data_IF_065151079082
#
_entry.id   IF_065151079082
#
_cell.length_a   1.000
_cell.length_b   1.000
_cell.length_c   1.000
_cell.angle_alpha   90.00
_cell.angle_beta   90.00
_cell.angle_gamma   90.00
#
_symmetry.space_group_name_H-M   'P 1'
#
loop_
_entity.id
_entity.type
_entity.pdbx_description
1 polymer ?
#
# COMPACT_ATOMS: atom_id res chain seq x y z
N UNK A 1 86.19 -10.14 -9.75
CA UNK A 1 84.72 -9.93 -9.03
C UNK A 1 83.69 -9.89 -9.53
N UNK A 2 82.43 -10.70 -9.53
CA UNK A 2 80.92 -10.35 -10.90
C UNK A 2 80.07 -9.85 -9.61
N UNK A 3 80.14 -9.02 -10.30
CA UNK A 3 78.85 -7.87 -9.59
C UNK A 3 77.32 -8.33 -10.08
N UNK A 4 76.52 -9.36 -9.59
CA UNK A 4 74.84 -9.25 -10.01
C UNK A 4 73.92 -7.80 -9.68
N UNK A 5 73.64 -7.52 -10.85
CA UNK A 5 72.67 -6.35 -10.97
C UNK A 5 70.98 -7.10 -11.01
N UNK A 6 70.47 -7.15 -9.28
CA UNK A 6 69.17 -7.43 -9.85
C UNK A 6 68.02 -6.66 -9.87
N UNK A 7 67.34 -6.53 -11.63
CA UNK A 7 65.95 -5.65 -11.14
C UNK A 7 64.99 -6.02 -10.54
N UNK A 8 64.83 -5.38 -9.65
CA UNK A 8 63.61 -5.07 -9.31
C UNK A 8 62.31 -4.84 -10.33
N UNK A 9 61.20 -5.86 -10.76
CA UNK A 9 59.83 -5.23 -11.65
C UNK A 9 59.09 -4.53 -10.88
N UNK A 10 58.55 -3.86 -10.68
CA UNK A 10 57.53 -3.05 -9.98
C UNK A 10 56.05 -3.07 -10.22
N UNK A 11 55.75 -4.16 -9.95
CA UNK A 11 53.73 -4.28 -10.54
C UNK A 11 53.00 -3.45 -10.42
N UNK A 12 52.61 -2.94 -10.94
CA UNK A 12 51.34 -1.88 -11.29
C UNK A 12 50.39 -2.75 -10.97
N UNK A 13 49.55 -2.91 -9.85
CA UNK A 13 48.50 -3.05 -9.39
C UNK A 13 47.34 -2.27 -10.79
N UNK A 14 46.52 -2.60 -11.01
CA UNK A 14 45.39 -2.02 -12.07
C UNK A 14 44.30 -1.91 -11.15
N UNK A 15 43.80 -0.29 -11.08
CA UNK A 15 42.89 -0.43 -10.18
C UNK A 15 41.38 -1.57 -10.42
N UNK A 16 40.51 -1.97 -9.31
CA UNK A 16 39.71 -2.37 -9.81
C UNK A 16 38.70 -1.77 -9.81
N UNK A 17 37.68 -1.68 -10.86
CA UNK A 17 36.13 -1.45 -11.75
C UNK A 17 35.65 -1.81 -9.82
N UNK A 18 34.55 -0.92 -9.56
CA UNK A 18 33.79 -1.68 -8.64
C UNK A 18 32.74 -2.22 -9.41
N UNK A 19 32.92 -3.25 -9.17
CA UNK A 19 31.32 -3.88 -9.58
C UNK A 19 30.33 -2.96 -9.58
N UNK A 20 29.44 -3.09 -10.43
CA UNK A 20 27.97 -2.50 -10.48
C UNK A 20 27.34 -3.16 -9.43
N UNK A 21 26.86 -2.86 -8.37
CA UNK A 21 25.72 -3.51 -7.16
C UNK A 21 24.99 -4.44 -8.39
N UNK A 22 24.59 -5.73 -8.05
CA UNK A 22 23.94 -6.32 -8.94
C UNK A 22 22.46 -5.03 -8.41
N UNK A 23 21.26 -5.18 -8.91
CA UNK A 23 19.84 -4.67 -8.66
C UNK A 23 19.43 -6.07 -7.55
N UNK A 24 19.25 -5.97 -6.54
CA UNK A 24 18.13 -7.06 -5.74
C UNK A 24 16.61 -6.69 -6.37
N UNK A 25 16.39 -8.11 -6.72
CA UNK A 25 15.23 -7.72 -7.66
C UNK A 25 14.22 -7.66 -6.91
N UNK A 26 14.30 -7.23 -5.52
CA UNK A 26 13.44 -7.06 -4.34
C UNK A 26 13.11 -8.30 -3.71
N UNK A 27 12.62 -8.77 -2.50
CA UNK A 27 12.11 -10.04 -2.26
C UNK A 27 10.53 -10.31 -2.37
N UNK A 28 10.01 -11.20 -3.02
CA UNK A 28 8.92 -11.42 -3.42
C UNK A 28 7.82 -11.40 -1.72
N UNK A 29 6.97 -9.99 -1.54
CA UNK A 29 5.97 -10.46 -0.88
C UNK A 29 5.30 -11.75 -0.43
N UNK A 30 4.83 -11.83 0.58
CA UNK A 30 3.71 -13.84 0.74
C UNK A 30 2.61 -13.49 -0.56
N UNK A 31 1.62 -14.28 -0.97
CA UNK A 31 0.98 -14.44 -1.60
C UNK A 31 -0.46 -13.97 -0.74
N UNK A 32 -0.42 -14.06 0.69
CA UNK A 32 -1.31 -13.77 1.72
C UNK A 32 -1.05 -12.41 2.58
N UNK A 33 -1.46 -11.84 2.83
CA UNK A 33 -0.69 -10.69 3.72
C UNK A 33 -1.43 -9.63 4.00
N UNK A 34 -1.51 -9.97 6.19
CA UNK A 34 -1.63 -8.88 6.46
C UNK A 34 -0.65 -7.46 6.51
N UNK A 35 -1.51 -6.24 6.20
CA UNK A 35 -0.63 -5.26 5.99
C UNK A 35 -1.39 -3.93 6.24
N UNK A 36 -1.17 -3.72 7.93
CA UNK A 36 -2.47 -2.57 8.73
C UNK A 36 -1.40 -1.15 8.01
N UNK A 37 -2.05 -0.11 7.90
CA UNK A 37 -1.65 1.20 7.48
C UNK A 37 -1.15 1.71 8.55
N UNK A 38 0.40 1.82 8.28
CA UNK A 38 1.03 3.12 9.69
C UNK A 38 0.70 4.04 9.04
N UNK A 39 0.46 5.14 10.13
CA UNK A 39 0.76 6.68 9.65
C UNK A 39 2.18 7.78 9.81
N UNK A 40 2.52 7.89 8.60
CA UNK A 40 3.53 8.03 8.89
C UNK A 40 3.60 10.17 8.63
N UNK A 41 2.41 10.51 9.17
CA UNK A 41 2.08 11.81 9.43
C UNK A 41 2.28 11.64 10.92
N UNK A 42 2.18 10.70 11.83
CA UNK A 42 2.40 11.05 13.56
C UNK A 42 3.87 11.35 13.15
N UNK A 43 4.20 11.28 14.73
CA UNK A 43 5.88 10.63 15.40
C UNK A 43 6.57 9.56 15.31
N UNK A 44 5.62 8.56 15.50
CA UNK A 44 6.14 7.16 15.49
C UNK A 44 6.77 6.67 14.46
N UNK A 45 7.23 5.54 15.33
CA UNK A 45 8.53 4.84 14.27
C UNK A 45 7.84 3.61 13.68
N UNK A 46 7.59 3.46 12.38
CA UNK A 46 7.10 2.29 11.56
C UNK A 46 7.98 0.70 12.39
N UNK A 47 9.14 0.87 13.00
CA UNK A 47 9.74 -0.28 13.25
C UNK A 47 9.44 -0.51 14.78
N UNK A 48 9.15 0.77 15.62
CA UNK A 48 8.83 0.37 17.05
C UNK A 48 7.28 -0.03 16.95
N UNK A 49 6.57 0.38 16.08
CA UNK A 49 5.27 -0.04 16.05
C UNK A 49 4.73 -1.60 15.43
N UNK A 50 5.88 -1.56 14.28
CA UNK A 50 5.62 -2.97 14.05
C UNK A 50 6.57 -4.82 15.15
N UNK A 51 7.35 -3.84 15.76
CA UNK A 51 7.68 -4.60 16.71
C UNK A 51 6.94 -4.86 18.21
N UNK A 52 6.18 -3.72 18.60
CA UNK A 52 5.31 -4.12 19.82
C UNK A 52 4.04 -4.31 19.07
N UNK A 53 3.40 -4.76 17.87
CA UNK A 53 1.83 -4.86 17.42
C UNK A 53 2.44 -5.94 17.29
N UNK A 54 3.77 -6.67 16.44
CA UNK A 54 3.77 -8.07 15.71
C UNK A 54 3.47 -7.71 14.37
N UNK A 55 3.01 -6.66 14.01
CA UNK A 55 2.78 -6.57 12.40
C UNK A 55 3.93 -6.23 11.79
N UNK A 56 4.13 -7.46 10.96
CA UNK A 56 5.53 -7.73 10.25
C UNK A 56 5.32 -6.92 8.67
N UNK A 57 4.40 -6.50 7.95
CA UNK A 57 4.21 -6.09 7.02
C UNK A 57 3.30 -4.90 7.30
N UNK A 58 3.61 -3.42 7.01
CA UNK A 58 3.02 -2.45 6.90
C UNK A 58 2.71 -1.45 5.58
N UNK A 59 1.47 -1.00 5.44
CA UNK A 59 1.14 -0.09 4.22
C UNK A 59 1.29 1.26 5.00
N UNK A 60 2.87 2.25 4.30
CA UNK A 60 3.10 3.19 5.15
C UNK A 60 2.46 4.46 4.64
N UNK A 61 1.51 5.12 5.19
CA UNK A 61 0.43 6.14 4.43
C UNK A 61 0.84 7.55 4.80
N UNK A 62 1.20 8.75 4.11
CA UNK A 62 0.80 8.69 2.82
C UNK A 62 2.14 9.20 2.02
N UNK A 63 2.32 8.98 0.88
CA UNK A 63 3.19 9.71 -0.34
C UNK A 63 2.31 11.16 -0.81
N UNK A 64 2.56 11.73 -0.99
CA UNK A 64 1.94 12.73 -1.84
C UNK A 64 2.93 14.13 -2.33
N UNK A 65 2.42 14.96 -2.86
CA UNK A 65 2.78 16.01 -3.28
C UNK A 65 2.67 17.61 -2.50
N UNK A 66 3.56 18.37 -2.22
CA UNK A 66 2.95 19.57 -1.03
C UNK A 66 3.28 20.67 -1.79
N UNK A 67 2.34 20.16 -3.28
CA UNK A 67 1.30 21.38 -3.30
C UNK A 67 0.83 21.03 -4.92
N UNK A 68 -0.64 21.14 -5.15
CA UNK A 68 -1.03 21.28 -6.21
C UNK A 68 -0.09 21.66 -7.66
N UNK A 69 0.34 21.25 -8.79
CA UNK A 69 0.93 21.14 -9.57
C UNK A 69 2.85 21.05 -9.70
N UNK A 70 2.56 20.21 -8.23
CA UNK A 70 4.07 19.99 -8.12
C UNK A 70 4.03 18.19 -8.79
N UNK A 71 5.42 17.83 -9.08
CA UNK A 71 5.70 16.67 -9.30
C UNK A 71 6.55 16.04 -9.05
N UNK A 72 6.88 16.62 -7.17
CA UNK A 72 7.98 16.30 -6.45
C UNK A 72 7.31 15.40 -4.84
N UNK A 73 7.46 14.14 -4.87
CA UNK A 73 6.97 13.70 -3.77
C UNK A 73 7.52 13.73 -2.51
N UNK A 74 6.93 13.41 -1.35
CA UNK A 74 7.36 13.97 -0.04
C UNK A 74 6.07 12.87 0.83
N UNK A 75 7.15 12.35 2.11
CA UNK A 75 6.07 11.49 3.16
C UNK A 75 5.11 12.86 3.48
N UNK A 76 3.71 12.94 3.28
CA UNK A 76 2.53 13.71 3.83
C UNK A 76 2.79 15.24 3.30
N UNK A 77 3.28 15.45 1.99
CA UNK A 77 3.74 16.47 1.51
C UNK A 77 4.15 17.89 2.46
N UNK A 78 5.17 16.80 3.38
CA UNK A 78 6.30 17.73 3.80
C UNK A 78 7.08 18.04 3.25
N UNK A 79 8.10 18.77 2.70
CA UNK A 79 9.41 19.07 2.49
C UNK A 79 10.15 18.17 3.21
N UNK A 80 9.86 18.67 4.17
CA UNK A 80 11.29 17.99 5.48
C UNK A 80 11.07 17.00 5.63
N UNK A 81 9.96 16.19 5.40
CA UNK A 81 10.04 14.22 5.28
C UNK A 81 10.56 13.70 3.59
N UNK A 82 11.40 13.97 2.77
CA UNK A 82 11.48 13.38 1.41
C UNK A 82 11.66 11.71 1.42
N UNK A 83 11.68 11.39 -0.13
CA UNK A 83 11.48 10.31 -0.18
C UNK A 83 13.14 9.95 -0.14
N UNK A 84 13.20 9.83 0.77
CA UNK A 84 15.38 9.34 1.12
C UNK A 84 15.27 8.23 2.02
N UNK A 85 16.46 7.98 2.08
CA UNK A 85 16.73 6.56 2.98
C UNK A 85 17.38 7.27 3.89
N UNK A 86 17.54 8.14 4.44
CA UNK A 86 17.56 9.10 6.08
C UNK A 86 16.02 9.05 6.43
N UNK A 87 14.73 9.20 5.79
CA UNK A 87 13.79 9.02 6.30
C UNK A 87 13.05 7.77 6.76
N UNK A 88 12.78 7.00 6.15
CA UNK A 88 12.45 5.41 6.62
C UNK A 88 13.23 4.75 6.63
N UNK A 89 14.77 4.76 5.61
CA UNK A 89 15.41 3.42 5.19
C UNK A 89 15.76 2.28 6.72
N UNK A 90 16.00 2.79 7.34
CA UNK A 90 16.75 2.36 8.60
C UNK A 90 15.84 1.65 9.05
N UNK A 91 14.72 2.16 9.52
CA UNK A 91 13.07 1.63 10.10
C UNK A 91 12.91 0.45 9.10
N UNK A 92 12.57 0.71 7.77
CA UNK A 92 12.66 -0.39 6.96
C UNK A 92 13.31 -1.74 6.89
N UNK A 93 15.04 -1.21 7.16
CA UNK A 93 15.57 -2.10 6.97
C UNK A 93 15.65 -2.79 8.34
N UNK A 94 15.06 -2.40 9.33
CA UNK A 94 14.81 -3.24 10.78
C UNK A 94 13.57 -4.29 10.88
N UNK A 95 12.72 -3.52 10.04
CA UNK A 95 10.93 -4.44 9.50
C UNK A 95 11.82 -5.73 8.61
N UNK A 96 12.68 -5.39 7.88
CA UNK A 96 13.05 -6.82 7.02
C UNK A 96 13.87 -7.69 8.01
N UNK A 97 14.83 -6.79 8.57
CA UNK A 97 15.43 -7.77 9.42
C UNK A 97 14.75 -8.88 10.30
N UNK A 98 13.85 -8.30 10.71
CA UNK A 98 12.69 -9.07 11.89
C UNK A 98 12.13 -9.82 10.63
N UNK A 99 11.86 -10.14 9.46
CA UNK A 99 11.21 -10.94 8.44
C UNK A 99 10.14 -10.00 7.83
N UNK A 100 9.80 -9.38 8.16
CA UNK A 100 8.93 -8.00 6.94
C UNK A 100 8.92 -7.18 6.18
N UNK A 101 8.44 -6.09 5.87
CA UNK A 101 8.64 -5.36 4.44
C UNK A 101 7.69 -4.54 4.53
N UNK A 102 7.71 -3.53 3.63
CA UNK A 102 6.83 -2.51 3.88
C UNK A 102 6.29 -2.25 2.56
N UNK A 103 5.32 -1.52 2.06
CA UNK A 103 4.28 -1.13 1.14
C UNK A 103 3.74 0.50 1.14
N UNK A 104 4.64 1.18 0.24
CA UNK A 104 4.50 2.60 0.47
C UNK A 104 2.66 2.77 -0.24
N UNK A 105 2.14 3.97 0.27
CA UNK A 105 0.89 4.07 0.02
C UNK A 105 0.98 5.60 -0.83
N UNK A 106 0.12 6.32 -1.81
CA UNK A 106 0.32 7.09 -2.14
C UNK A 106 -1.54 7.61 -2.52
N UNK A 107 -1.80 8.92 -2.22
CA UNK A 107 -2.95 9.40 -1.86
C UNK A 107 -3.80 9.62 -0.50
N UNK A 108 -4.52 9.05 -0.23
CA UNK A 108 -5.23 9.35 1.12
C UNK A 108 -6.46 10.23 0.80
N UNK A 109 -7.39 10.58 1.59
CA UNK A 109 -8.87 11.58 1.75
C UNK A 109 -7.90 12.57 1.27
N UNK A 110 -6.78 13.24 2.08
CA UNK A 110 -6.30 14.72 2.36
C UNK A 110 -5.75 14.95 1.08
N UNK A 111 -5.29 14.05 0.48
CA UNK A 111 -4.09 14.39 -0.79
C UNK A 111 -5.67 14.48 -1.96
N UNK A 112 -6.00 13.26 -2.17
CA UNK A 112 -7.21 13.52 -3.20
C UNK A 112 -8.22 14.82 -2.96
N UNK A 113 -8.43 15.11 -1.95
CA UNK A 113 -9.15 16.15 -1.80
C UNK A 113 -9.02 18.02 -1.80
N UNK A 114 -7.53 17.38 -1.31
CA UNK A 114 -6.79 18.80 -1.77
C UNK A 114 -5.65 19.12 -3.71
N UNK A 115 -5.84 17.76 -4.03
CA UNK A 115 -5.21 17.82 -5.31
C UNK A 115 -4.28 17.60 -5.41
N UNK A 116 -3.33 17.17 -4.18
CA UNK A 116 -1.77 17.09 -4.29
C UNK A 116 -1.69 15.25 -4.31
N UNK A 117 -2.50 14.40 -4.10
CA UNK A 117 -2.11 13.55 -4.99
C UNK A 117 -1.21 13.33 -6.55
N UNK A 118 -0.48 12.51 -6.52
CA UNK A 118 0.59 12.67 -7.69
C UNK A 118 0.25 13.00 -8.89
N UNK A 119 -0.96 11.86 -9.66
CA UNK A 119 -1.38 12.35 -10.94
C UNK A 119 -2.43 13.36 -10.82
N UNK A 120 -3.07 13.72 -10.09
CA UNK A 120 -4.16 14.98 -9.95
C UNK A 120 -3.06 16.36 -9.76
N UNK A 121 -1.93 16.07 -9.01
CA UNK A 121 -1.02 17.75 -9.18
C UNK A 121 0.17 17.76 -9.90
N UNK A 122 0.28 16.60 -10.59
CA UNK A 122 1.59 16.28 -11.98
C UNK A 122 1.08 16.06 -13.01
N UNK A 123 0.78 16.83 -14.13
CA UNK A 123 0.53 16.65 -15.30
C UNK A 123 1.38 15.83 -16.56
N UNK A 124 2.55 15.77 -15.87
CA UNK A 124 3.63 15.09 -16.68
C UNK A 124 3.51 13.52 -16.48
N UNK A 125 2.92 12.47 -16.96
CA UNK A 125 2.81 11.29 -17.41
C UNK A 125 4.25 10.25 -16.63
N UNK A 126 5.63 10.94 -17.60
CA UNK A 126 7.10 10.30 -17.37
C UNK A 126 6.86 10.86 -16.05
N UNK A 127 6.92 12.34 -15.25
CA UNK A 127 7.40 12.63 -13.77
C UNK A 127 6.51 11.90 -13.13
N UNK A 128 5.53 11.63 -13.33
CA UNK A 128 4.77 10.50 -12.16
C UNK A 128 5.24 9.29 -12.12
N UNK A 129 5.68 8.39 -13.25
CA UNK A 129 6.23 7.04 -13.28
C UNK A 129 7.60 7.06 -13.04
N UNK A 130 8.75 8.58 -12.78
CA UNK A 130 10.10 8.63 -12.26
C UNK A 130 9.55 8.91 -10.84
N UNK A 131 8.84 9.75 -10.10
CA UNK A 131 8.36 9.43 -8.79
C UNK A 131 8.08 8.04 -8.15
N UNK A 132 7.39 7.25 -8.69
CA UNK A 132 6.69 5.53 -8.81
C UNK A 132 8.27 4.70 -8.15
N UNK A 133 9.21 5.01 -9.51
CA UNK A 133 10.31 4.50 -9.76
C UNK A 133 11.43 5.06 -8.75
N UNK A 134 11.37 6.13 -8.23
CA UNK A 134 11.85 6.67 -7.50
C UNK A 134 12.15 6.20 -5.69
N UNK A 135 10.64 6.06 -5.23
CA UNK A 135 9.97 5.07 -4.29
C UNK A 135 10.95 3.86 -4.21
N UNK A 136 10.32 3.02 -5.28
CA UNK A 136 10.24 1.71 -5.44
C UNK A 136 12.23 1.61 -5.19
N UNK A 137 12.96 2.22 -5.89
CA UNK A 137 14.54 2.50 -5.93
C UNK A 137 15.00 2.40 -4.42
N UNK A 138 14.49 3.60 -3.80
CA UNK A 138 15.12 4.30 -2.78
C UNK A 138 14.56 3.16 -1.34
N UNK A 139 13.44 2.76 -1.47
CA UNK A 139 13.53 2.12 -0.29
C UNK A 139 13.13 0.72 -0.89
N UNK A 140 14.08 -0.07 -2.07
CA UNK A 140 14.13 -0.82 -2.67
C UNK A 140 12.30 -2.48 -2.51
N UNK A 141 11.50 -1.69 -2.27
CA UNK A 141 10.19 -2.26 -2.69
C UNK A 141 9.69 -2.88 -3.60
N UNK A 142 8.86 -3.67 -3.78
CA UNK A 142 7.82 -4.56 -4.83
C UNK A 142 6.61 -4.20 -4.87
N UNK A 143 6.22 -3.31 -3.61
CA UNK A 143 4.74 -3.07 -3.80
C UNK A 143 4.18 -1.61 -3.70
N UNK A 144 3.89 -0.99 -4.71
CA UNK A 144 3.27 0.19 -4.43
C UNK A 144 1.94 -0.15 -3.80
N UNK A 145 0.75 1.11 -3.19
CA UNK A 145 -0.19 1.30 -2.75
C UNK A 145 -0.77 2.45 -3.15
N UNK A 146 -2.22 2.47 -3.97
CA UNK A 146 -2.66 3.69 -5.02
C UNK A 146 -3.95 3.87 -3.83
N UNK A 147 -4.20 4.47 -3.02
CA UNK A 147 -5.16 4.73 -2.02
C UNK A 147 -6.11 6.04 -3.11
N UNK A 148 -7.05 5.63 -3.42
CA UNK A 148 -8.19 6.99 -4.38
C UNK A 148 -9.25 6.78 -3.94
N UNK A 149 -9.38 7.82 -3.67
CA UNK A 149 -10.43 8.85 -2.70
C UNK A 149 -10.87 10.10 -3.52
N UNK A 150 -12.60 10.70 -2.93
CA UNK A 150 -13.01 11.67 -2.77
C UNK A 150 -12.60 12.16 -4.54
N UNK A 151 -12.03 13.59 -4.47
CA UNK A 151 -11.80 14.15 -6.05
C UNK A 151 -10.93 13.60 -7.39
N UNK A 152 -10.32 12.22 -6.53
CA UNK A 152 -9.36 11.61 -7.34
C UNK A 152 -10.26 11.17 -7.92
N UNK A 153 -11.03 10.21 -7.47
CA UNK A 153 -12.35 9.28 -8.43
C UNK A 153 -13.29 9.86 -9.24
N UNK A 154 -13.02 10.98 -9.27
CA UNK A 154 -14.10 12.42 -10.52
C UNK A 154 -12.88 12.69 -11.26
N UNK A 155 -11.68 13.04 -11.05
CA UNK A 155 -10.74 13.33 -11.75
C UNK A 155 -10.21 12.28 -13.29
N UNK A 156 -10.77 12.93 -14.16
CA UNK A 156 -10.66 11.52 -15.19
C UNK A 156 -9.19 11.71 -16.01
N UNK A 157 -8.58 13.34 -15.65
CA UNK A 157 -7.13 13.50 -16.47
C UNK A 157 -6.23 13.08 -15.27
N UNK A 158 -6.50 13.33 -14.53
CA UNK A 158 -5.88 12.35 -12.93
C UNK A 158 -5.61 11.02 -12.64
N UNK A 159 -6.81 10.06 -13.20
CA UNK A 159 -6.80 8.91 -13.25
C UNK A 159 -6.63 8.23 -14.85
N UNK A 160 -6.30 8.64 -15.53
CA UNK A 160 -5.62 8.55 -17.09
C UNK A 160 -4.25 8.97 -16.77
N UNK A 161 -3.56 9.86 -16.29
CA UNK A 161 -1.81 9.78 -15.74
C UNK A 161 -1.70 8.66 -15.07
N UNK A 162 -2.28 8.28 -13.74
CA UNK A 162 -1.64 7.39 -12.81
C UNK A 162 -1.52 6.03 -13.57
N UNK A 163 -3.17 5.76 -14.75
CA UNK A 163 -2.74 4.21 -15.15
C UNK A 163 -1.84 4.49 -16.32
N UNK A 164 -1.79 5.27 -16.64
CA UNK A 164 -0.46 5.25 -17.90
C UNK A 164 0.73 5.30 -17.51
N UNK A 165 1.30 6.07 -16.05
CA UNK A 165 2.21 5.97 -15.32
C UNK A 165 2.43 4.70 -14.54
N UNK A 166 1.74 4.09 -14.62
CA UNK A 166 2.12 2.37 -13.76
C UNK A 166 2.30 1.46 -14.80
N UNK A 167 1.61 1.51 -16.22
CA UNK A 167 1.65 0.94 -17.75
C UNK A 167 3.42 1.44 -17.69
N UNK A 168 4.12 2.21 -17.51
CA UNK A 168 5.47 2.90 -17.65
C UNK A 168 6.52 1.93 -16.60
N UNK A 169 5.87 2.55 -15.63
CA UNK A 169 6.65 2.02 -14.43
C UNK A 169 6.71 0.15 -14.75
N UNK A 170 5.94 -0.39 -14.99
CA UNK A 170 5.94 -1.81 -14.96
C UNK A 170 6.46 -2.30 -16.76
N UNK A 171 6.71 -1.50 -17.53
CA UNK A 171 7.53 -1.71 -18.89
C UNK A 171 8.88 -1.52 -18.41
N UNK A 172 9.14 -0.52 -17.19
CA UNK A 172 10.21 -0.02 -16.91
C UNK A 172 11.11 -1.23 -16.04
N UNK A 173 10.06 -1.65 -15.09
CA UNK A 173 10.44 -2.83 -13.89
C UNK A 173 10.57 -4.53 -14.70
N UNK A 174 10.11 -4.23 -15.83
CA UNK A 174 10.12 -5.71 -16.81
C UNK A 174 12.21 -5.22 -17.26
N UNK A 175 11.96 -4.63 -18.16
CA UNK A 175 13.53 -4.21 -18.74
C UNK A 175 14.78 -4.56 -17.86
N UNK A 176 14.88 -3.98 -16.41
CA UNK A 176 15.51 -4.27 -15.30
C UNK A 176 15.34 -5.08 -14.62
N UNK A 177 14.52 -6.13 -14.95
CA UNK A 177 14.27 -7.20 -14.71
C UNK A 177 13.76 -7.43 -12.78
N UNK A 178 13.14 -6.14 -12.74
CA UNK A 178 12.54 -6.14 -11.18
C UNK A 178 10.90 -6.39 -10.87
N UNK A 179 10.58 -7.33 -9.68
CA UNK A 179 8.83 -7.46 -9.66
C UNK A 179 8.73 -6.07 -9.00
N UNK A 180 7.38 -5.26 -9.64
CA UNK A 180 6.49 -4.57 -9.10
C UNK A 180 5.04 -4.63 -9.05
N UNK A 181 4.45 -4.60 -8.50
CA UNK A 181 2.80 -4.71 -8.27
C UNK A 181 2.56 -3.28 -7.60
N UNK A 182 1.24 -3.37 -8.01
CA UNK A 182 0.21 -2.04 -7.80
C UNK A 182 -0.89 -2.48 -7.39
N UNK A 183 -1.05 -1.81 -6.08
CA UNK A 183 -2.52 -2.10 -5.61
C UNK A 183 -3.37 -1.15 -5.56
N UNK A 184 -4.66 -0.87 -6.36
CA UNK A 184 -5.58 0.31 -6.01
C UNK A 184 -6.77 -0.17 -4.68
N UNK A 185 -6.64 0.84 -3.87
CA UNK A 185 -7.13 1.28 -3.02
C UNK A 185 -8.41 1.99 -3.25
N UNK A 186 -9.50 1.71 -3.27
CA UNK A 186 -10.98 2.51 -3.53
C UNK A 186 -11.72 2.31 -2.47
N UNK A 187 -12.24 3.53 -2.41
CA UNK A 187 -13.73 3.43 -1.18
C UNK A 187 -14.79 2.42 -2.05
N UNK A 188 -16.12 1.58 -1.10
CA UNK A 188 -16.56 0.44 -1.89
C UNK A 188 -18.26 0.79 -1.25
N UNK A 189 -19.59 0.39 -1.31
CA UNK A 189 -20.68 0.41 -1.23
C UNK A 189 -20.50 -1.38 -0.49
N UNK A 190 -21.68 -1.40 0.23
CA UNK A 190 -21.99 -2.88 0.31
C UNK A 190 -22.40 -3.62 -0.87
N UNK A 191 -22.98 -2.74 -1.40
CA UNK A 191 -23.35 -3.01 -3.31
C UNK A 191 -22.55 -3.29 -4.13
N UNK A 192 -21.22 -3.06 -3.88
CA UNK A 192 -19.82 -2.94 -4.73
C UNK A 192 -18.83 -1.49 -4.65
N UNK A 193 -18.62 -1.69 -5.79
CA UNK A 193 -17.64 -0.29 -6.53
C UNK A 193 -18.88 0.45 -6.67
N UNK A 194 -18.76 2.06 -6.86
CA UNK A 194 -18.92 2.85 -7.17
C UNK A 194 -18.63 3.22 -9.01
N UNK A 195 -19.43 3.83 -9.97
CA UNK A 195 -19.32 3.91 -10.66
C UNK A 195 -18.20 4.54 -11.16
N UNK A 196 -17.56 5.53 -10.38
CA UNK A 196 -16.10 6.07 -10.20
C UNK A 196 -14.99 5.24 -9.43
N UNK A 197 -15.18 4.63 -8.92
CA UNK A 197 -14.40 3.39 -8.38
C UNK A 197 -14.22 2.22 -9.74
N UNK A 198 -15.34 1.88 -10.07
CA UNK A 198 -15.00 0.96 -11.70
C UNK A 198 -14.30 1.82 -12.78
N UNK A 199 -14.70 3.10 -13.06
CA UNK A 199 -14.07 3.57 -14.06
C UNK A 199 -12.46 3.93 -13.78
N UNK A 200 -11.92 3.88 -12.77
CA UNK A 200 -10.46 3.44 -12.21
C UNK A 200 -9.98 2.58 -12.87
N UNK A 201 -10.37 1.32 -12.56
CA UNK A 201 -10.17 0.01 -13.45
C UNK A 201 -10.39 -0.43 -14.67
N UNK A 202 -11.55 0.34 -15.02
CA UNK A 202 -11.51 0.45 -16.76
C UNK A 202 -10.58 0.64 -17.25
N UNK A 203 -10.02 1.97 -17.04
CA UNK A 203 -8.87 3.00 -17.52
C UNK A 203 -7.69 2.12 -17.44
N UNK A 204 -7.45 1.71 -16.61
CA UNK A 204 -6.45 0.80 -15.89
C UNK A 204 -5.97 -0.14 -17.26
N UNK A 205 -7.50 -1.03 -17.18
CA UNK A 205 -7.60 -2.13 -18.51
C UNK A 205 -7.46 -1.45 -19.85
N UNK A 206 -7.62 -0.12 -19.75
CA UNK A 206 -7.49 0.89 -21.28
C UNK A 206 -6.24 0.94 -21.72
N UNK A 207 -6.19 1.26 -20.20
CA UNK A 207 -3.82 1.74 -20.36
C UNK A 207 -3.15 0.73 -20.49
N UNK A 208 -3.42 -0.50 -20.41
CA UNK A 208 -2.54 -1.72 -20.18
C UNK A 208 -1.70 -2.09 -18.83
N UNK A 209 -2.21 -0.86 -17.09
CA UNK A 209 -1.51 -1.19 -16.37
C UNK A 209 -2.11 -2.57 -15.76
N UNK A 210 -1.20 -3.21 -15.34
CA UNK A 210 -1.97 -4.33 -14.68
C UNK A 210 -2.55 -3.70 -13.01
N UNK A 211 -3.59 -4.36 -13.13
CA UNK A 211 -4.19 -4.83 -11.69
C UNK A 211 -3.88 -5.63 -11.29
N UNK A 212 -2.84 -5.57 -10.10
CA UNK A 212 -2.55 -7.05 -9.26
C UNK A 212 -3.56 -7.04 -8.27
N UNK A 213 -3.99 -6.20 -7.97
CA UNK A 213 -4.92 -6.15 -6.24
C UNK A 213 -6.05 -5.01 -6.40
N UNK A 214 -7.15 -4.67 -6.17
CA UNK A 214 -8.23 -4.85 -5.74
C UNK A 214 -8.37 -4.11 -4.40
N UNK A 215 -7.85 -2.82 -3.79
CA UNK A 215 -8.12 -3.29 -2.37
C UNK A 215 -9.33 -1.81 -1.63
N UNK A 216 -10.48 -2.75 -1.44
CA UNK A 216 -11.73 -2.22 -1.65
C UNK A 216 -11.63 -1.77 0.41
N UNK A 217 -12.30 -0.25 0.85
CA UNK A 217 -12.13 0.11 1.73
C UNK A 217 -13.86 0.06 2.28
N UNK A 218 -14.34 -1.01 3.18
CA UNK A 218 -15.23 -1.67 3.51
C UNK A 218 -15.52 -1.02 5.31
N UNK A 219 -15.66 0.32 5.22
CA UNK A 219 -15.85 1.13 6.28
C UNK A 219 -16.56 2.72 5.21
N UNK A 220 -17.10 3.02 6.30
CA UNK A 220 -17.75 4.72 6.08
C UNK A 220 -18.79 4.77 4.61
N UNK A 221 -19.68 4.02 5.08
CA UNK A 221 -20.72 3.87 3.75
C UNK A 221 -21.58 4.44 3.96
N UNK A 222 -21.70 5.76 4.63
CA UNK A 222 -22.72 7.30 4.96
C UNK A 222 -23.94 7.00 4.93
N UNK A 223 -24.39 5.69 4.52
CA UNK A 223 -26.04 5.67 4.01
C UNK A 223 -27.36 5.87 5.62
N UNK A 224 -26.63 5.85 6.61
CA UNK A 224 -27.21 5.82 7.73
C UNK A 224 -28.16 4.77 7.90
N UNK A 225 -27.41 3.59 7.72
CA UNK A 225 -28.50 2.41 8.08
C UNK A 225 -27.27 1.82 8.80
N UNK A 226 -27.58 0.50 9.72
CA UNK A 226 -27.44 0.04 10.50
C UNK A 226 -26.20 -1.49 10.04
N UNK A 227 -25.09 -1.18 9.94
CA UNK A 227 -24.53 -2.29 9.45
C UNK A 227 -23.70 -3.45 10.68
N UNK A 228 -23.63 -4.44 9.76
CA UNK A 228 -23.23 -5.70 10.56
C UNK A 228 -21.89 -6.00 9.47
N UNK A 229 -20.75 -5.54 10.08
CA UNK A 229 -19.66 -4.92 8.67
C UNK A 229 -18.82 -6.45 8.41
N UNK A 230 -18.58 -7.26 9.74
CA UNK A 230 -18.25 -8.84 8.51
C UNK A 230 -18.96 -9.16 7.64
N UNK A 231 -20.34 -9.11 7.74
CA UNK A 231 -21.08 -9.77 6.14
C UNK A 231 -21.18 -8.39 5.27
N UNK A 232 -21.09 -7.63 5.42
CA UNK A 232 -21.30 -6.23 4.60
C UNK A 232 -19.81 -6.21 3.76
N UNK A 233 -18.52 -6.22 4.60
CA UNK A 233 -17.69 -6.75 4.13
C UNK A 233 -17.29 -7.75 2.80
N UNK A 234 -18.01 -9.30 3.43
CA UNK A 234 -18.14 -10.29 2.16
C UNK A 234 -18.54 -10.12 1.31
N UNK A 235 -20.29 -9.26 1.34
CA UNK A 235 -21.18 -8.92 0.31
C UNK A 235 -19.89 -7.53 -0.67
N UNK A 236 -19.55 -6.73 -0.32
CA UNK A 236 -19.15 -5.98 -1.23
C UNK A 236 -17.69 -6.88 -1.75
N UNK A 237 -16.97 -7.55 -1.46
CA UNK A 237 -16.24 -8.06 -2.09
C UNK A 237 -16.75 -9.38 -3.10
N UNK A 238 -18.15 -9.84 -2.65
CA UNK A 238 -18.67 -10.72 -3.26
C UNK A 238 -18.87 -9.58 -4.98
N UNK A 239 -19.19 -8.36 -4.52
CA UNK A 239 -19.66 -7.83 -5.99
C UNK A 239 -18.31 -7.35 -6.63
N UNK A 240 -17.50 -7.05 -5.56
CA UNK A 240 -15.63 -6.43 -6.75
C UNK A 240 -15.94 -8.32 -7.44
N UNK A 241 -15.71 -9.06 -6.75
CA UNK A 241 -15.34 -10.41 -7.78
C UNK A 241 -16.12 -10.57 -9.12
N UNK A 242 -17.11 -9.99 -8.55
CA UNK A 242 -17.78 -9.79 -10.35
C UNK A 242 -17.25 -8.64 -10.91
N UNK A 243 -17.12 -7.76 -10.56
CA UNK A 243 -16.48 -6.25 -11.44
C UNK A 243 -15.05 -6.82 -11.93
N UNK A 244 -14.38 -7.87 -11.21
CA UNK A 244 -13.31 -8.44 -11.52
C UNK A 244 -13.63 -9.13 -13.17
N UNK A 245 -14.68 -9.83 -12.67
CA UNK A 245 -14.99 -11.33 -13.66
C UNK A 245 -15.32 -9.87 -14.95
N UNK A 246 -15.75 -9.37 -14.85
CA UNK A 246 -16.58 -8.76 -16.62
C UNK A 246 -15.41 -7.67 -16.80
N UNK A 247 -13.85 -7.70 -15.70
CA UNK A 247 -12.63 -6.76 -16.37
C UNK A 247 -11.67 -8.22 -17.20
N UNK A 248 -11.92 -9.39 -16.51
CA UNK A 248 -11.48 -10.12 -16.95
C UNK A 248 -11.96 -11.49 -16.75
N UNK A 249 -12.47 -11.67 -18.19
CA UNK A 249 -13.53 -12.96 -18.27
C UNK A 249 -13.26 -14.26 -18.59
N UNK A 250 -11.59 -14.29 -18.86
CA UNK A 250 -11.18 -15.57 -19.04
C UNK A 250 -10.20 -16.24 -17.86
N UNK A 251 -10.24 -15.43 -16.47
CA UNK A 251 -9.74 -15.51 -15.59
C UNK A 251 -10.78 -16.55 -14.26
N UNK A 252 -9.81 -17.41 -13.87
CA UNK A 252 -10.79 -18.15 -12.85
C UNK A 252 -11.57 -17.74 -11.70
N UNK A 253 -12.28 -17.95 -10.67
CA UNK A 253 -13.19 -17.32 -9.73
C UNK A 253 -11.66 -17.75 -8.66
N UNK A 254 -10.90 -18.46 -8.58
CA UNK A 254 -9.84 -18.42 -8.02
C UNK A 254 -8.70 -17.71 -7.98
N UNK A 255 -8.31 -17.15 -9.14
CA UNK A 255 -7.04 -15.98 -9.65
C UNK A 255 -8.03 -15.15 -9.35
N UNK A 256 -9.46 -14.56 -9.29
CA UNK A 256 -9.80 -13.29 -9.42
C UNK A 256 -9.77 -13.35 -7.51
N UNK A 257 -10.20 -14.03 -7.04
CA UNK A 257 -9.99 -14.04 -5.45
C UNK A 257 -8.73 -13.43 -5.31
N UNK A 258 -7.66 -14.00 -5.31
CA UNK A 258 -6.23 -13.59 -5.30
C UNK A 258 -6.31 -12.07 -5.65
N UNK A 259 -6.82 -11.26 -6.43
CA UNK A 259 -6.96 -10.13 -6.86
C UNK A 259 -7.14 -9.02 -5.73
N UNK A 260 -8.12 -9.65 -4.91
CA UNK A 260 -8.83 -8.94 -3.61
C UNK A 260 -8.66 -8.41 -2.48
N UNK A 261 -7.95 -7.12 -2.53
CA UNK A 261 -7.84 -6.73 -0.70
C UNK A 261 -8.64 -6.30 -0.14
N UNK A 262 -8.60 -6.01 1.26
CA UNK A 262 -9.98 -5.41 1.57
C UNK A 262 -9.01 -4.54 2.69
N UNK A 263 -9.61 -3.44 3.33
CA UNK A 263 -9.19 -3.00 4.70
C UNK A 263 -10.28 -2.49 5.14
N UNK A 264 -10.07 -3.04 6.80
CA UNK A 264 -11.40 -2.40 7.64
C UNK A 264 -10.54 -1.11 8.38
N UNK A 265 -11.98 -0.22 8.51
CA UNK A 265 -11.74 0.59 9.93
C UNK A 265 -11.84 -0.11 11.16
N UNK A 266 -11.24 0.11 12.11
CA UNK A 266 -11.15 -1.23 13.55
C UNK A 266 -11.75 -0.45 14.35
N UNK A 267 -13.00 -0.93 15.26
CA UNK A 267 -13.21 -0.03 15.98
C UNK A 267 -14.70 0.90 15.14
N UNK A 268 -14.89 2.04 15.89
CA UNK A 268 -15.92 3.23 15.26
C UNK A 268 -15.48 3.98 14.09
N UNK A 269 -16.13 4.04 13.34
CA UNK A 269 -15.25 4.69 12.17
C UNK A 269 -15.57 5.96 12.08
N UNK A 270 -15.16 6.86 11.40
CA UNK A 270 -15.48 8.04 10.76
C UNK A 270 -17.00 8.98 10.96
N UNK A 271 -17.65 7.61 10.13
CA UNK A 271 -19.08 7.60 9.99
C UNK A 271 -20.21 7.36 11.74
N UNK A 272 -19.25 6.81 12.49
CA UNK A 272 -19.41 6.88 13.81
C UNK A 272 -20.72 5.38 14.17
N UNK A 273 -21.82 5.54 14.84
CA UNK A 273 -22.04 4.28 15.87
C UNK A 273 -22.48 3.37 14.53
N UNK A 274 -23.40 3.50 13.74
CA UNK A 274 -23.97 2.81 13.09
C UNK A 274 -22.91 2.22 12.05
N UNK A 275 -21.82 2.04 12.22
CA UNK A 275 -20.55 1.45 11.37
C UNK A 275 -19.59 1.27 12.42
N UNK A 276 -19.57 -0.17 13.50
CA UNK A 276 -18.67 -0.44 14.27
C UNK A 276 -17.91 -1.88 13.65
N UNK A 277 -16.85 -1.56 13.43
CA UNK A 277 -16.56 -3.16 13.18
C UNK A 277 -15.49 -3.29 14.51
N UNK A 278 -16.18 -4.49 14.95
CA UNK A 278 -15.81 -5.26 16.69
C UNK A 278 -14.40 -6.29 15.91
N UNK A 279 -14.19 -6.35 17.21
CA UNK A 279 -13.27 -7.76 17.24
C UNK A 279 -13.96 -9.28 16.89
N UNK A 280 -14.98 -9.72 17.10
CA UNK A 280 -15.81 -10.66 16.62
C UNK A 280 -15.96 -10.62 15.02
N UNK A 281 -16.13 -9.01 14.49
CA UNK A 281 -16.02 -9.12 12.76
C UNK A 281 -14.78 -9.42 12.54
N UNK A 282 -13.95 -9.13 13.08
CA UNK A 282 -12.30 -9.04 12.70
C UNK A 282 -11.91 -10.36 12.87
N UNK A 283 -12.52 -11.32 13.43
CA UNK A 283 -12.14 -13.14 13.69
C UNK A 283 -13.37 -13.61 12.31
N UNK A 284 -14.32 -12.92 12.29
CA UNK A 284 -15.22 -13.17 10.81
C UNK A 284 -14.58 -13.23 9.82
N UNK A 285 -14.03 -11.93 9.66
CA UNK A 285 -13.55 -11.49 8.21
C UNK A 285 -12.34 -12.24 8.05
N UNK A 286 -11.58 -12.35 8.85
CA UNK A 286 -10.24 -13.00 8.91
C UNK A 286 -9.98 -14.76 8.25
N UNK A 287 -11.24 -15.30 9.17
CA UNK A 287 -11.46 -16.62 8.86
C UNK A 287 -11.99 -16.81 7.26
N UNK A 288 -13.23 -16.22 6.75
CA UNK A 288 -13.52 -15.85 5.70
C UNK A 288 -12.34 -15.43 3.98
N UNK A 289 -11.54 -14.24 4.54
CA UNK A 289 -10.66 -13.99 4.08
C UNK A 289 -9.57 -15.08 3.66
N UNK A 290 -9.14 -16.20 4.39
CA UNK A 290 -8.39 -17.28 4.29
C UNK A 290 -9.40 -17.72 3.61
N UNK A 291 -10.46 -18.73 3.52
CA UNK A 291 -11.19 -19.54 2.68
C UNK A 291 -11.27 -18.90 1.43
N UNK A 292 -11.35 -17.93 1.00
CA UNK A 292 -11.65 -17.69 0.05
C UNK A 292 -10.30 -17.01 -0.81
N UNK A 293 -9.01 -17.20 0.01
CA UNK A 293 -7.72 -16.76 -0.74
C UNK A 293 -7.54 -15.77 -1.18
N UNK A 294 -7.88 -14.26 -0.50
CA UNK A 294 -7.79 -13.14 -0.73
C UNK A 294 -6.26 -12.71 -0.59
N UNK A 295 -5.82 -11.54 -1.38
CA UNK A 295 -4.43 -11.62 -1.46
C UNK A 295 -4.17 -10.66 0.09
N UNK A 296 -5.13 -9.64 0.22
CA UNK A 296 -4.71 -8.98 1.32
C UNK A 296 -5.73 -8.39 2.09
N UNK A 297 -5.41 -8.49 3.32
CA UNK A 297 -6.05 -7.85 4.67
C UNK A 297 -5.50 -6.87 5.10
N UNK A 298 -6.12 -5.59 5.40
CA UNK A 298 -5.70 -4.84 6.19
C UNK A 298 -6.51 -4.11 7.01
N UNK A 299 -5.71 -2.64 7.73
CA UNK A 299 -7.13 -1.85 8.40
C UNK A 299 -6.11 -0.35 8.81
N UNK A 300 -7.24 0.86 8.29
CA UNK A 300 -6.93 1.58 9.31
C UNK A 300 -7.38 1.94 10.98
N UNK A 301 -6.49 2.43 11.31
CA UNK A 301 -4.91 1.97 11.53
C UNK A 301 -4.38 1.20 12.93
N UNK A 302 -3.04 0.88 12.03
CA UNK A 302 -1.98 0.68 13.10
C UNK A 302 -2.45 1.02 14.56
N UNK A 303 -1.76 2.72 14.68
CA UNK A 303 -2.20 3.73 15.71
C UNK A 303 -3.75 3.17 16.34
N UNK A 304 -4.60 3.01 15.84
CA UNK A 304 -5.79 3.13 15.99
C UNK A 304 -5.96 1.63 17.12
N UNK A 305 -5.36 0.74 17.25
CA UNK A 305 -5.72 -0.84 17.61
C UNK A 305 -5.31 -0.94 19.02
N UNK A 306 -5.77 -0.22 19.95
CA UNK A 306 -5.97 0.24 21.38
C UNK A 306 -7.14 0.63 21.76
N UNK A 307 -7.74 0.48 22.94
CA UNK A 307 -8.66 0.52 24.12
C UNK A 307 -8.11 2.24 24.60
N UNK A 308 -7.73 3.50 24.24
CA UNK A 308 -7.60 4.06 24.42
C UNK A 308 -8.49 5.54 25.16
N UNK A 309 -9.57 5.29 23.93
CA UNK A 309 -10.41 6.18 24.13
C UNK A 309 -12.35 5.74 24.32
N UNK A 310 -12.81 4.66 24.99
CA UNK A 310 -13.88 3.83 24.20
C UNK A 310 -14.99 4.91 23.90
N UNK A 311 -15.72 4.47 23.03
CA UNK A 311 -16.94 5.46 22.40
C UNK A 311 -16.86 6.89 21.46
N UNK A 312 -15.27 6.76 21.15
CA UNK A 312 -14.71 7.96 20.37
C UNK A 312 -15.02 7.54 19.37
N UNK A 313 -15.72 8.28 17.92
CA UNK A 313 -15.18 8.10 16.61
C UNK A 313 -14.31 8.55 16.28
N UNK A 314 -14.32 8.02 14.70
CA UNK A 314 -13.06 8.34 14.10
C UNK A 314 -11.71 9.11 14.32
N UNK A 315 -11.57 8.02 15.79
CA UNK A 315 -10.14 8.73 16.01
C UNK A 315 -8.78 8.15 15.42
N UNK A 316 -7.75 8.74 15.00
CA UNK A 316 -6.19 7.77 14.73
C UNK A 316 -5.43 7.39 15.50
N UNK A 317 -6.09 7.58 16.65
CA UNK A 317 -5.03 6.98 17.87
C UNK A 317 -5.88 5.73 19.01
N UNK A 318 -7.21 5.42 18.55
CA UNK A 318 -7.74 4.88 19.15
C UNK A 318 -8.78 4.37 18.20
N UNK A 319 -9.22 3.09 18.56
CA UNK A 319 -10.58 2.34 17.79
C UNK A 319 -11.99 2.60 18.41
N UNK A 320 -11.97 3.36 19.88
CA UNK A 320 -13.25 3.59 20.07
C UNK A 320 -14.28 2.60 21.31
N UNK A 321 -13.36 1.28 21.06
CA UNK A 321 -13.97 0.03 21.71
C UNK A 321 -12.81 -0.19 23.09
N UNK A 322 -13.37 -0.65 23.73
CA UNK A 322 -12.79 -1.36 24.99
C UNK A 322 -12.16 -2.87 24.44
N UNK A 323 -10.95 -2.69 24.67
CA UNK A 323 -9.86 -3.49 24.29
C UNK A 323 -8.58 -3.60 24.47
N UNK A 324 -7.90 -4.92 24.75
CA UNK A 324 -6.30 -4.40 24.55
C UNK A 324 -5.53 -3.69 23.47
N UNK A 325 -4.60 -3.09 23.69
CA UNK A 325 -3.39 -2.83 22.64
C UNK A 325 -3.21 -4.11 21.52
N UNK A 326 -3.21 -3.68 20.41
CA UNK A 326 -2.81 -4.72 19.18
C UNK A 326 -3.54 -5.97 18.97
N UNK A 327 -4.69 -6.42 19.66
CA UNK A 327 -5.94 -7.55 19.53
C UNK A 327 -6.14 -7.01 18.08
N UNK A 328 -6.89 -6.34 16.98
CA UNK A 328 -6.75 -6.18 15.92
C UNK A 328 -5.51 -7.30 14.95
N UNK A 329 -4.25 -6.54 15.45
CA UNK A 329 -3.18 -7.26 14.99
C UNK A 329 -3.29 -8.69 15.02
N UNK A 330 -3.44 -8.91 16.16
CA UNK A 330 -3.23 -10.23 16.55
C UNK A 330 -4.36 -11.31 15.92
N UNK A 331 -5.50 -10.51 16.02
CA UNK A 331 -6.25 -11.70 14.90
C UNK A 331 -6.20 -11.60 13.26
N UNK A 332 -5.81 -10.25 12.63
CA UNK A 332 -5.21 -10.13 11.66
C UNK A 332 -3.78 -11.16 10.63
N UNK A 333 -3.04 -10.87 11.87
CA UNK A 333 -1.43 -11.22 11.83
C UNK A 333 -1.20 -12.49 10.91
N UNK A 334 -2.14 -13.73 11.15
CA UNK A 334 -2.27 -14.85 11.12
C UNK A 334 -2.80 -15.08 9.69
N UNK A 335 -3.53 -14.65 8.90
CA UNK A 335 -3.61 -14.75 7.67
C UNK A 335 -2.35 -14.49 6.67
N UNK A 336 -1.14 -13.87 7.21
CA UNK A 336 -0.15 -13.38 6.56
C UNK A 336 0.52 -15.41 6.13
N UNK A 337 0.76 -15.72 4.82
CA UNK A 337 0.87 -17.00 4.98
C UNK A 337 1.25 -16.85 2.80
N UNK A 338 2.41 -17.99 2.79
CA UNK A 338 2.54 -18.47 1.12
C UNK A 338 1.83 -19.27 0.81
#
# INVERSE_FOLDING_TARGET
LVVALSLAIAGMAAPATPAAAAFDAGSRLPAHLCTPYFEAYTTDSPRQLSHESGARYLTLAFLQTPAPGSCTITWNGDPATPVAWSTYGADIARIRAAGGDVIPSFGGYSADHDGTEIADSCASVPAIAAAYEHVITTYNVTRLDLDTEDNSLTNNAGIDRRNRAIAMVEEWAAHVHRLVQFVYTVPTNVAGLDPTGVHVLQNAVLHHARIDIVNIMTFDYYDNLPHEMANDTRTAAGHLLGTLHDLYPNRSSVALWHMIGITEMIGIDDFGPPEIFTLADAHHVQEWARDKGIAELSFWALERDNGGCPGVAGSDSCSGLTQSAWQFTGIFSPFTHN
#
